data_IF_190646312106
#
_entry.id   IF_190646312106
#
_cell.length_a   1.000
_cell.length_b   1.000
_cell.length_c   1.000
_cell.angle_alpha   90.00
_cell.angle_beta   90.00
_cell.angle_gamma   90.00
#
_symmetry.space_group_name_H-M   'P 1'
#
loop_
_entity.id
_entity.type
_entity.pdbx_description
1 polymer ?
#
# COMPACT_ATOMS: atom_id res chain seq x y z
N UNK A 1 -2.53 -31.14 5.12
CA UNK A 1 -1.55 -30.76 3.78
C UNK A 1 -0.13 -30.32 4.61
N UNK A 2 0.49 -31.47 4.32
CA UNK A 2 2.16 -31.00 5.25
C UNK A 2 2.92 -29.81 4.92
N UNK A 3 3.00 -28.90 5.72
CA UNK A 3 3.83 -27.78 5.58
C UNK A 3 5.32 -28.33 5.34
N UNK A 4 5.72 -28.10 3.95
CA UNK A 4 6.97 -28.29 3.51
C UNK A 4 7.66 -27.18 4.15
N UNK A 5 8.31 -27.50 5.18
CA UNK A 5 9.07 -26.69 5.68
C UNK A 5 10.35 -25.93 4.78
N UNK A 6 9.41 -24.97 3.82
CA UNK A 6 10.37 -23.82 3.13
C UNK A 6 11.65 -23.40 3.90
N UNK A 7 12.96 -24.05 3.25
CA UNK A 7 13.81 -23.13 4.01
C UNK A 7 13.72 -21.00 3.17
N UNK A 8 12.72 -21.09 3.77
CA UNK A 8 12.23 -19.44 3.33
C UNK A 8 13.88 -18.43 3.16
N UNK A 9 14.39 -18.29 4.24
CA UNK A 9 15.72 -18.03 4.06
C UNK A 9 16.68 -18.04 2.83
N UNK A 10 16.37 -19.07 1.95
CA UNK A 10 17.07 -19.57 0.96
C UNK A 10 16.75 -18.62 -0.34
N UNK A 11 15.52 -18.12 -0.60
CA UNK A 11 15.18 -17.57 -1.46
C UNK A 11 15.37 -15.88 -1.52
N UNK A 12 15.31 -14.79 -2.62
CA UNK A 12 15.57 -13.85 -2.75
C UNK A 12 14.67 -12.92 -1.80
N UNK A 13 14.99 -11.76 -0.76
CA UNK A 13 14.86 -11.23 -0.22
C UNK A 13 14.39 -12.15 1.54
N UNK A 14 14.40 -13.31 1.40
CA UNK A 14 14.05 -14.60 2.15
C UNK A 14 14.59 -14.01 3.86
N UNK A 15 16.08 -13.34 3.43
CA UNK A 15 16.44 -12.97 4.85
C UNK A 15 16.18 -11.62 4.99
N UNK A 16 15.15 -11.12 4.68
CA UNK A 16 15.01 -9.73 5.51
C UNK A 16 14.63 -9.59 6.74
N UNK A 17 15.09 -8.92 7.75
CA UNK A 17 13.87 -8.79 8.75
C UNK A 17 12.82 -7.89 8.45
N UNK A 18 11.20 -8.47 8.24
CA UNK A 18 10.05 -7.88 8.01
C UNK A 18 10.01 -6.49 9.05
N UNK A 19 9.83 -6.47 9.99
CA UNK A 19 9.48 -5.51 10.87
C UNK A 19 11.01 -4.62 11.37
N UNK A 20 12.39 -5.07 10.94
CA UNK A 20 13.17 -4.24 10.94
C UNK A 20 13.42 -3.01 9.88
N UNK A 21 13.05 -3.84 8.72
CA UNK A 21 12.84 -3.35 7.36
C UNK A 21 12.03 -1.54 7.59
N UNK A 22 11.28 -1.37 9.04
CA UNK A 22 10.39 -0.28 8.86
C UNK A 22 11.11 0.14 9.91
N UNK A 23 11.64 1.92 9.75
CA UNK A 23 12.33 2.89 10.17
C UNK A 23 11.60 2.84 12.08
N UNK A 24 12.36 3.58 13.10
CA UNK A 24 11.68 3.36 14.01
C UNK A 24 10.45 4.19 14.54
N UNK A 25 10.51 5.35 13.82
CA UNK A 25 9.80 6.43 13.83
C UNK A 25 8.33 6.07 13.24
N UNK A 26 8.12 5.54 12.40
CA UNK A 26 7.14 4.69 11.50
C UNK A 26 6.75 3.74 12.70
N UNK A 27 7.40 3.11 12.84
CA UNK A 27 6.83 1.55 13.71
C UNK A 27 6.28 2.51 14.85
N UNK A 28 6.76 3.49 15.62
CA UNK A 28 6.12 4.34 17.04
C UNK A 28 5.12 4.45 16.17
N UNK A 29 4.86 5.28 14.98
CA UNK A 29 3.67 5.99 14.53
C UNK A 29 2.40 4.79 14.52
N UNK A 30 2.56 3.60 13.93
CA UNK A 30 2.02 2.90 13.65
C UNK A 30 1.16 2.22 15.23
N UNK A 31 2.54 1.94 15.78
CA UNK A 31 1.93 1.34 17.24
C UNK A 31 0.92 2.04 17.77
N UNK A 32 0.86 3.31 18.06
CA UNK A 32 -0.15 4.60 18.46
C UNK A 32 -1.61 4.77 17.63
N UNK A 33 -1.49 4.39 16.53
CA UNK A 33 -2.25 4.52 15.51
C UNK A 33 -3.73 4.43 15.68
N UNK A 34 -4.95 5.13 15.67
CA UNK A 34 -5.94 4.57 16.12
C UNK A 34 -6.73 3.68 14.42
N UNK A 35 -6.12 4.39 13.00
CA UNK A 35 -6.46 3.55 12.11
C UNK A 35 -5.34 3.70 11.19
N UNK A 36 -4.96 2.59 10.17
CA UNK A 36 -3.99 2.82 9.17
C UNK A 36 -5.51 2.65 7.69
N UNK A 37 -5.18 3.91 6.88
CA UNK A 37 -6.17 3.72 5.83
C UNK A 37 -5.10 3.81 4.69
N UNK A 38 -5.44 2.59 3.99
CA UNK A 38 -4.97 2.50 2.59
C UNK A 38 -5.62 3.17 1.80
N UNK A 39 -5.38 4.28 0.77
CA UNK A 39 -5.99 5.04 0.04
C UNK A 39 -5.15 4.34 -1.63
N UNK A 40 -6.43 3.82 -2.11
CA UNK A 40 -6.10 3.42 -4.03
C UNK A 40 -6.48 4.55 -4.45
N UNK A 41 -5.23 4.30 -5.96
CA UNK A 41 -5.72 5.19 -7.09
C UNK A 41 -6.63 5.29 -7.82
N UNK A 42 -7.85 4.64 -6.85
CA UNK A 42 -9.01 5.22 -7.31
C UNK A 42 -9.68 6.22 -8.17
N UNK A 43 -9.97 6.45 -9.43
CA UNK A 43 -10.60 7.33 -10.09
C UNK A 43 -12.31 7.43 -9.72
N UNK A 44 -13.05 6.90 -9.02
CA UNK A 44 -13.78 7.08 -8.16
C UNK A 44 -13.82 7.60 -7.08
N UNK A 45 -12.85 7.56 -6.15
CA UNK A 45 -12.17 8.66 -4.80
C UNK A 45 -12.54 9.77 -5.13
N UNK A 46 -13.25 10.65 -4.44
CA UNK A 46 -13.58 12.02 -4.44
C UNK A 46 -13.36 12.80 -3.03
N UNK A 47 -13.38 14.42 -3.00
CA UNK A 47 -13.21 14.40 -1.38
C UNK A 47 -14.28 14.25 -0.67
N UNK A 48 -15.22 13.70 -1.46
CA UNK A 48 -16.49 13.72 -0.15
C UNK A 48 -16.05 12.14 0.59
N UNK A 49 -15.54 11.27 -0.34
CA UNK A 49 -15.03 10.32 0.70
C UNK A 49 -13.64 10.33 1.45
N UNK A 50 -12.58 12.04 1.56
CA UNK A 50 -11.83 12.01 2.44
C UNK A 50 -12.48 12.61 3.68
N UNK A 51 -13.71 13.71 3.48
CA UNK A 51 -14.31 14.21 4.26
C UNK A 51 -15.05 13.11 5.03
N UNK A 52 -15.56 12.17 4.69
CA UNK A 52 -16.55 10.88 5.26
C UNK A 52 -15.44 10.59 6.26
N UNK A 53 -14.14 10.44 5.82
CA UNK A 53 -13.16 9.46 6.53
C UNK A 53 -12.63 9.80 8.14
N UNK A 54 -12.86 11.06 8.19
CA UNK A 54 -12.46 12.58 9.14
C UNK A 54 -11.49 12.02 9.88
N UNK A 55 -9.56 12.10 8.73
CA UNK A 55 -9.13 11.73 8.84
C UNK A 55 -8.05 12.95 10.13
N UNK A 56 -7.87 12.08 11.47
CA UNK A 56 -7.23 13.28 12.19
C UNK A 56 -5.65 12.76 12.41
N UNK A 57 -5.36 12.96 13.51
CA UNK A 57 -3.97 13.25 13.78
C UNK A 57 -3.63 11.63 14.40
N UNK A 58 -3.90 11.00 14.62
CA UNK A 58 -4.12 9.43 15.21
C UNK A 58 -4.09 8.19 14.20
N UNK A 59 -4.27 8.99 12.88
CA UNK A 59 -4.38 8.18 11.70
C UNK A 59 -3.25 8.10 11.22
N UNK A 60 -2.82 6.93 10.18
CA UNK A 60 -1.60 6.77 9.30
C UNK A 60 -2.23 6.48 7.83
N UNK A 61 -2.65 7.49 7.10
CA UNK A 61 -2.78 7.51 5.47
C UNK A 61 -1.79 7.20 4.50
N UNK A 62 -2.07 6.22 3.81
CA UNK A 62 -1.76 5.22 2.88
C UNK A 62 -1.71 5.77 1.69
N UNK A 63 -0.45 6.30 0.72
CA UNK A 63 -0.94 6.08 -0.78
C UNK A 63 0.13 5.82 -1.59
N UNK A 64 -0.25 5.57 -2.87
CA UNK A 64 0.87 4.39 -3.77
C UNK A 64 1.01 5.17 -4.83
N UNK A 65 2.53 5.00 -5.27
CA UNK A 65 2.77 5.37 -6.36
C UNK A 65 2.89 6.62 -7.22
N UNK A 66 2.46 7.07 -7.93
CA UNK A 66 2.30 8.69 -8.46
C UNK A 66 1.21 9.51 -7.45
N UNK A 67 0.88 8.65 -6.46
CA UNK A 67 0.01 9.43 -4.86
C UNK A 67 -1.10 10.90 -5.79
N UNK A 68 -1.72 10.17 -6.48
CA UNK A 68 -2.73 10.91 -7.32
C UNK A 68 -3.86 11.07 -6.81
N UNK A 69 -3.62 10.64 -5.56
CA UNK A 69 -4.51 11.65 -4.36
C UNK A 69 -3.92 12.48 -3.73
N UNK A 70 -2.60 12.92 -3.60
CA UNK A 70 -1.71 13.54 -2.52
C UNK A 70 -2.67 15.52 -1.82
N UNK A 71 -3.40 15.58 -2.97
CA UNK A 71 -3.86 16.70 -2.78
C UNK A 71 -5.34 17.14 -1.98
N UNK A 72 -5.79 15.70 -1.69
CA UNK A 72 -6.70 15.31 -0.57
C UNK A 72 -6.14 14.97 0.75
N UNK A 73 -4.85 14.30 0.99
CA UNK A 73 -3.58 14.44 2.08
C UNK A 73 -4.10 15.95 2.98
N UNK A 74 -3.55 15.30 4.39
CA UNK A 74 -3.41 16.60 5.25
C UNK A 74 -1.97 16.59 5.59
N UNK A 75 -1.64 17.28 6.77
CA UNK A 75 -0.27 17.70 7.80
C UNK A 75 -0.51 16.90 8.95
N UNK A 76 -2.12 16.74 9.60
CA UNK A 76 -2.01 16.26 10.85
C UNK A 76 -1.90 14.95 10.74
N UNK A 77 -2.41 14.06 10.04
CA UNK A 77 -2.18 12.95 10.02
C UNK A 77 -0.53 12.42 9.51
N UNK A 78 -0.47 11.03 9.93
CA UNK A 78 0.83 10.36 9.55
C UNK A 78 0.89 9.86 7.90
N UNK A 79 1.53 10.51 7.53
CA UNK A 79 1.45 10.04 5.37
C UNK A 79 2.62 9.20 5.44
N UNK A 80 2.12 8.34 4.83
CA UNK A 80 3.23 7.00 4.36
C UNK A 80 2.53 6.95 2.85
N UNK A 81 3.88 7.19 2.04
CA UNK A 81 4.13 6.85 0.78
C UNK A 81 4.49 6.08 0.23
N UNK A 82 4.48 5.20 -0.58
CA UNK A 82 4.80 3.41 -0.80
C UNK A 82 4.46 3.61 -2.67
N UNK A 83 6.37 3.29 -2.79
CA UNK A 83 6.41 3.05 -4.27
C UNK A 83 6.56 1.74 -4.83
N UNK A 84 6.45 1.36 -5.77
CA UNK A 84 6.46 -0.21 -5.97
C UNK A 84 7.81 0.03 -7.34
N UNK A 85 9.09 -0.86 -6.98
CA UNK A 85 9.81 -0.68 -7.78
C UNK A 85 9.43 -1.07 -9.54
N UNK A 86 10.23 -0.65 -10.71
CA UNK A 86 10.25 -0.94 -12.12
C UNK A 86 11.31 -1.56 -12.39
N UNK A 87 11.58 -2.83 -12.35
CA UNK A 87 13.00 -3.71 -12.28
C UNK A 87 13.59 -3.34 -13.80
N UNK A 88 12.76 -3.62 -14.92
CA UNK A 88 13.50 -3.68 -15.95
C UNK A 88 14.18 -1.92 -16.03
N UNK A 89 13.20 -0.97 -15.51
CA UNK A 89 13.82 0.46 -15.92
C UNK A 89 14.30 0.85 -14.32
N UNK A 90 14.64 0.40 -13.63
CA UNK A 90 15.46 0.27 -12.47
C UNK A 90 14.77 1.94 -11.84
N UNK A 91 13.80 2.19 -11.45
CA UNK A 91 12.73 3.39 -10.93
C UNK A 91 11.87 2.95 -10.09
N UNK A 92 11.52 3.79 -9.56
CA UNK A 92 10.21 3.57 -8.11
C UNK A 92 9.03 4.31 -8.51
N UNK A 93 8.00 3.35 -9.15
CA UNK A 93 6.39 4.57 -9.25
C UNK A 93 6.49 5.99 -9.02
N UNK A 94 6.08 6.78 -9.40
CA UNK A 94 5.87 8.50 -8.65
C UNK A 94 7.03 8.96 -8.00
N UNK A 95 8.13 8.14 -8.23
CA UNK A 95 9.28 9.04 -7.64
C UNK A 95 9.85 9.53 -9.11
N UNK A 96 10.77 11.01 -8.63
CA UNK A 96 10.16 12.12 -7.59
C UNK A 96 8.63 12.22 -7.16
N UNK A 97 8.61 12.56 -6.02
CA UNK A 97 7.31 12.58 -5.65
C UNK A 97 6.53 14.22 -6.25
N UNK A 98 5.33 13.88 -6.46
CA UNK A 98 4.34 15.04 -6.91
C UNK A 98 4.78 16.35 -6.42
N UNK A 99 3.84 17.52 -6.29
CA UNK A 99 4.03 18.74 -5.98
C UNK A 99 3.28 18.66 -4.35
N UNK A 100 1.88 17.89 -4.78
CA UNK A 100 1.50 17.69 -3.04
C UNK A 100 1.96 16.57 -2.10
N UNK A 101 3.05 16.15 -2.95
CA UNK A 101 3.30 15.08 -1.90
C UNK A 101 5.13 15.84 -1.13
N UNK A 102 5.45 16.78 -2.12
CA UNK A 102 6.51 17.58 -1.42
C UNK A 102 6.15 18.49 -0.74
N UNK A 103 4.88 19.42 -0.87
CA UNK A 103 4.11 19.90 -0.04
C UNK A 103 4.05 19.65 1.48
N UNK A 104 3.63 18.17 1.51
CA UNK A 104 3.57 17.54 2.77
C UNK A 104 4.78 17.60 3.93
N UNK A 105 5.81 16.52 2.61
CA UNK A 105 7.13 16.36 2.93
C UNK A 105 7.73 17.91 3.94
N UNK A 106 7.36 19.50 2.63
CA UNK A 106 8.09 20.40 3.65
C UNK A 106 7.35 20.83 4.67
N UNK A 107 5.88 20.87 5.22
CA UNK A 107 5.02 21.09 6.29
C UNK A 107 5.24 20.26 7.02
N UNK A 108 4.85 19.03 7.46
CA UNK A 108 5.05 17.91 7.82
C UNK A 108 6.07 17.30 7.60
N UNK A 109 7.37 17.54 7.54
CA UNK A 109 8.05 16.02 7.03
C UNK A 109 8.40 14.72 8.24
N UNK A 110 8.19 15.63 9.68
CA UNK A 110 8.20 14.57 11.27
C UNK A 110 7.26 13.29 11.11
N UNK A 111 5.91 13.57 10.00
CA UNK A 111 5.04 12.68 9.64
C UNK A 111 4.69 12.51 8.75
N UNK A 112 6.08 12.43 7.68
CA UNK A 112 6.06 11.69 6.62
C UNK A 112 7.07 10.84 6.36
N UNK A 113 6.26 9.92 5.92
CA UNK A 113 7.65 8.44 5.65
C UNK A 113 7.29 8.03 4.13
N UNK A 114 7.67 7.03 3.58
CA UNK A 114 8.57 6.77 2.28
C UNK A 114 8.35 4.53 2.72
N UNK A 115 7.94 4.23 1.68
CA UNK A 115 8.44 3.14 1.80
C UNK A 115 8.59 2.57 0.57
N UNK A 116 9.15 1.38 0.34
CA UNK A 116 10.07 1.21 -1.11
C UNK A 116 9.66 -0.09 -1.21
N UNK A 117 8.77 -0.78 -2.21
CA UNK A 117 8.64 -2.16 -2.15
C UNK A 117 9.17 -2.91 -3.37
N UNK A 118 9.83 -4.08 -3.81
CA UNK A 118 10.14 -4.97 -4.61
C UNK A 118 11.53 -4.32 -5.28
N UNK A 119 12.10 -3.75 -4.13
CA UNK A 119 13.54 -3.40 -4.59
C UNK A 119 14.36 -4.54 -4.94
N UNK A 120 14.68 -4.59 -5.93
CA UNK A 120 16.08 -5.49 -6.76
C UNK A 120 17.30 -5.11 -7.40
N UNK A 121 17.54 -3.67 -7.17
CA UNK A 121 18.52 -3.10 -6.85
C UNK A 121 19.68 -2.77 -6.02
N UNK A 122 20.76 -2.37 -5.31
CA UNK A 122 21.54 -2.48 -4.11
C UNK A 122 21.00 -0.88 -4.15
N UNK A 123 20.30 -0.36 -2.35
CA UNK A 123 20.45 0.52 -2.65
C UNK A 123 20.76 0.86 -0.87
N UNK A 124 21.26 2.23 -0.32
CA UNK A 124 21.48 2.77 1.07
C UNK A 124 20.28 2.98 1.81
N UNK A 125 20.33 2.51 2.96
CA UNK A 125 19.33 2.79 3.86
C UNK A 125 18.86 5.05 3.90
N UNK A 126 17.83 4.88 4.13
CA UNK A 126 17.72 6.16 4.12
C UNK A 126 16.54 6.75 5.48
N UNK A 127 16.92 7.86 6.48
CA UNK A 127 16.09 8.00 7.37
C UNK A 127 14.68 7.75 6.76
N UNK A 128 13.63 7.31 7.37
CA UNK A 128 12.36 7.58 7.12
C UNK A 128 11.91 6.86 6.00
N UNK A 129 12.81 6.10 5.03
CA UNK A 129 12.13 5.33 3.99
C UNK A 129 12.73 3.80 4.75
N UNK A 130 11.20 3.13 4.52
CA UNK A 130 10.97 1.73 4.72
C UNK A 130 11.50 1.22 3.56
N UNK A 131 12.40 0.18 3.49
CA UNK A 131 12.65 -0.51 2.49
C UNK A 131 12.59 -2.41 2.28
N UNK A 132 11.93 -2.50 1.35
CA UNK A 132 11.50 -4.15 0.94
C UNK A 132 12.35 -4.80 -0.21
N UNK A 133 13.04 -5.35 -0.52
CA UNK A 133 13.76 -6.20 -1.35
C UNK A 133 12.85 -7.46 -1.87
N UNK A 134 13.00 -7.05 -2.89
CA UNK A 134 11.86 -8.55 -4.06
C UNK A 134 10.14 -8.56 -2.93
N UNK A 135 10.51 -9.89 -2.76
CA UNK A 135 9.17 -10.27 -2.25
C UNK A 135 9.73 -9.87 -0.62
N UNK A 136 8.31 -9.06 -0.15
CA UNK A 136 8.64 -9.30 1.72
C UNK A 136 8.35 -11.03 2.37
N UNK A 137 9.09 -11.32 3.17
CA UNK A 137 8.82 -12.68 3.36
C UNK A 137 7.65 -12.91 4.26
N UNK A 138 6.07 -12.81 3.58
CA UNK A 138 4.91 -13.42 4.35
C UNK A 138 4.21 -14.13 3.32
N UNK A 139 3.66 -14.67 3.83
CA UNK A 139 2.85 -15.96 3.08
C UNK A 139 2.22 -15.98 2.19
N UNK A 140 1.36 -14.81 1.72
CA UNK A 140 0.58 -14.34 0.84
C UNK A 140 1.48 -13.49 0.13
N UNK A 141 2.61 -13.34 0.03
CA UNK A 141 3.33 -12.49 -0.96
C UNK A 141 4.18 -13.81 -1.53
N UNK A 142 4.84 -15.27 -1.03
CA UNK A 142 5.26 -16.14 -1.40
C UNK A 142 4.04 -16.85 -2.25
N UNK A 143 2.93 -17.32 -1.48
CA UNK A 143 2.39 -18.13 -1.89
C UNK A 143 1.46 -17.32 -3.29
N UNK A 144 2.01 -16.28 -3.96
CA UNK A 144 1.59 -15.30 -4.81
C UNK A 144 1.77 -15.98 -5.76
N UNK A 145 0.52 -16.13 -6.93
CA UNK A 145 0.52 -16.88 -7.82
C UNK A 145 1.48 -16.40 -9.48
N UNK A 146 2.46 -17.20 -10.09
CA UNK A 146 3.22 -16.55 -10.80
C UNK A 146 2.82 -16.75 -12.03
N UNK A 147 1.61 -17.75 -12.51
CA UNK A 147 1.14 -17.95 -14.01
C UNK A 147 -0.13 -17.63 -14.15
N UNK A 148 -0.55 -17.08 -14.97
CA UNK A 148 -2.00 -16.43 -15.45
C UNK A 148 -2.55 -17.99 -16.29
N UNK A 149 -4.08 -17.53 -16.55
CA UNK A 149 -4.76 -18.70 -17.20
C UNK A 149 -4.13 -18.66 -18.25
N UNK A 150 -3.78 -19.31 -19.28
CA UNK A 150 -2.52 -19.24 -20.78
C UNK A 150 -1.58 -18.84 -20.28
N UNK A 151 -0.73 -19.29 -19.19
CA UNK A 151 0.66 -19.54 -19.38
C UNK A 151 1.51 -18.41 -19.18
N UNK A 152 1.36 -16.67 -19.32
CA UNK A 152 1.81 -15.93 -19.08
C UNK A 152 2.08 -15.49 -17.85
N UNK A 153 3.15 -14.79 -17.34
CA UNK A 153 3.57 -15.02 -15.80
C UNK A 153 2.70 -13.53 -15.46
N UNK A 154 2.52 -13.34 -14.42
CA UNK A 154 1.90 -12.26 -13.18
C UNK A 154 3.23 -11.49 -13.05
N UNK A 155 2.95 -10.19 -13.27
CA UNK A 155 3.95 -8.90 -12.88
C UNK A 155 4.72 -8.83 -11.63
N UNK A 156 3.61 -9.67 -10.72
CA UNK A 156 3.93 -10.13 -9.08
C UNK A 156 2.83 -9.22 -8.28
N UNK A 157 2.49 -9.32 -7.19
CA UNK A 157 1.92 -8.29 -6.27
C UNK A 157 1.72 -7.55 -6.56
N UNK A 158 0.37 -6.34 -6.46
CA UNK A 158 0.33 -4.92 -6.68
C UNK A 158 1.44 -4.16 -5.55
N UNK A 159 1.60 -3.01 -5.42
CA UNK A 159 2.14 -1.94 -4.31
C UNK A 159 1.05 -1.76 -3.39
N UNK A 160 0.12 -1.90 -3.86
CA UNK A 160 -1.12 -2.02 -3.00
C UNK A 160 -1.32 -3.07 -1.91
N UNK A 161 -1.52 -4.50 -2.21
CA UNK A 161 -1.38 -5.73 -1.80
C UNK A 161 -0.36 -6.05 -1.00
N UNK A 162 0.92 -5.33 -1.14
CA UNK A 162 1.76 -6.33 -0.62
C UNK A 162 1.99 -5.32 1.24
N UNK A 163 1.55 -3.76 0.70
CA UNK A 163 1.40 -2.96 1.45
C UNK A 163 0.47 -3.78 3.14
N UNK A 164 -0.98 -3.82 1.93
CA UNK A 164 -1.85 -4.56 2.87
C UNK A 164 -1.97 -5.77 3.61
N UNK A 165 -0.63 -6.96 2.81
CA UNK A 165 -0.45 -7.78 3.77
C UNK A 165 0.37 -7.66 4.90
N UNK A 166 1.81 -6.32 4.67
CA UNK A 166 2.49 -6.02 5.53
C UNK A 166 1.62 -5.56 6.74
N UNK A 167 0.99 -4.80 6.82
CA UNK A 167 0.39 -4.13 8.07
C UNK A 167 -0.89 -4.90 8.58
N UNK A 168 -1.36 -5.94 7.81
CA UNK A 168 -1.98 -6.97 8.01
C UNK A 168 -1.70 -8.02 9.15
N UNK A 169 0.11 -8.24 9.09
CA UNK A 169 0.82 -8.88 9.45
C UNK A 169 1.20 -8.46 10.45
N UNK A 170 1.49 -7.03 10.56
CA UNK A 170 1.82 -6.16 11.34
C UNK A 170 0.32 -6.24 13.03
N UNK A 171 -0.26 -6.03 12.41
CA UNK A 171 -1.69 -6.03 13.59
C UNK A 171 -1.59 -7.18 14.70
N UNK A 172 -0.87 -8.30 14.25
CA UNK A 172 -0.82 -9.62 14.65
C UNK A 172 0.58 -9.42 15.76
N UNK A 173 0.80 -8.42 16.04
CA UNK A 173 2.35 -8.15 16.33
C UNK A 173 2.00 -7.39 17.86
N UNK A 174 2.32 -7.85 19.13
CA UNK A 174 2.11 -6.91 20.30
C UNK A 174 2.31 -5.29 20.24
N UNK A 175 1.85 -4.76 20.69
CA UNK A 175 1.78 -3.42 20.25
C UNK A 175 1.35 -2.63 18.93
N UNK A 176 0.74 -3.27 18.40
CA UNK A 176 -0.26 -3.13 17.12
C UNK A 176 -1.50 -2.95 17.03
N UNK A 177 -2.17 -2.03 17.27
CA UNK A 177 -3.50 -2.28 17.95
C UNK A 177 -5.06 -1.58 16.79
N UNK A 178 -4.44 -1.17 15.72
CA UNK A 178 -5.22 -0.25 14.56
C UNK A 178 -5.99 -1.15 14.05
N UNK A 179 -7.22 -0.35 13.82
CA UNK A 179 -8.10 -0.60 12.56
C UNK A 179 -7.72 -0.52 11.11
N UNK A 180 -7.09 -1.82 10.48
CA UNK A 180 -6.85 -1.58 9.20
C UNK A 180 -7.73 -1.51 8.10
N UNK A 181 -7.95 -0.16 7.08
CA UNK A 181 -9.03 0.43 6.13
C UNK A 181 -8.56 -0.13 5.02
N UNK A 182 -9.15 0.24 3.58
CA UNK A 182 -8.76 0.26 2.63
C UNK A 182 -10.18 1.15 2.20
N UNK A 183 -9.73 2.15 1.68
CA UNK A 183 -10.81 2.71 0.42
C UNK A 183 -10.14 2.82 -1.27
N UNK A 184 -11.00 2.55 -2.15
CA UNK A 184 -11.49 2.28 -2.99
C UNK A 184 -10.73 1.12 -3.70
N UNK A 185 -9.98 0.26 -2.95
CA UNK A 185 -9.46 -1.03 -3.04
C UNK A 185 -10.97 -1.83 -3.99
N UNK A 186 -11.99 -1.78 -4.73
CA UNK A 186 -13.35 -2.03 -5.41
C UNK A 186 -12.85 -2.37 -7.04
N UNK A 187 -13.64 -2.43 -7.80
CA UNK A 187 -13.56 -2.58 -9.30
C UNK A 187 -14.50 -1.74 -9.50
N UNK A 188 -14.94 -0.77 -8.80
CA UNK A 188 -15.55 0.59 -9.12
C UNK A 188 -14.90 1.88 -10.20
N UNK A 189 -15.34 2.23 -11.03
CA UNK A 189 -14.13 2.71 -12.62
C UNK A 189 -13.09 2.18 -12.94
N UNK A 190 -12.85 0.75 -12.97
CA UNK A 190 -11.76 0.01 -13.67
C UNK A 190 -10.42 -0.34 -12.59
N UNK A 191 -9.69 -1.32 -13.25
CA UNK A 191 -8.46 -1.56 -13.52
C UNK A 191 -7.23 -0.20 -14.01
N UNK A 192 -7.14 0.56 -12.91
CA UNK A 192 -6.04 1.35 -13.70
C UNK A 192 -4.21 0.93 -14.37
N UNK A 193 -4.28 -0.43 -14.07
CA UNK A 193 -2.93 -1.41 -13.90
C UNK A 193 -3.72 -2.63 -14.55
N UNK A 194 -2.79 -3.25 -15.56
CA UNK A 194 -3.23 -5.13 -16.00
C UNK A 194 -1.68 -6.04 -15.04
N UNK A 195 -2.17 -7.08 -15.59
CA UNK A 195 -0.80 -8.10 -15.11
C UNK A 195 -1.16 -8.34 -13.23
N UNK A 196 -1.31 -8.24 -12.57
CA UNK A 196 -1.37 -8.65 -11.17
C UNK A 196 -2.64 -9.68 -11.16
N UNK A 197 -2.92 -10.59 -9.90
CA UNK A 197 -3.24 -11.92 -10.18
C UNK A 197 -4.90 -11.36 -9.05
N UNK A 198 -5.03 -10.26 -9.65
CA UNK A 198 -5.98 -9.08 -9.10
C UNK A 198 -7.71 -10.18 -8.55
N UNK A 199 -7.96 -11.69 -8.91
CA UNK A 199 -8.39 -12.58 -7.99
C UNK A 199 -7.84 -13.21 -6.72
N UNK A 200 -7.05 -13.35 -6.46
CA UNK A 200 -6.26 -13.90 -5.31
C UNK A 200 -6.01 -12.77 -4.43
N UNK A 201 -5.78 -11.49 -4.97
CA UNK A 201 -5.46 -10.12 -4.10
C UNK A 201 -6.83 -10.00 -3.80
N UNK A 202 -8.04 -9.71 -4.28
CA UNK A 202 -9.80 -10.27 -3.93
C UNK A 202 -9.84 -10.85 -2.42
N UNK A 203 -10.13 -12.24 -3.50
CA UNK A 203 -9.94 -13.31 -2.16
C UNK A 203 -9.40 -13.07 -0.97
N UNK A 204 -8.09 -12.95 -1.18
CA UNK A 204 -7.39 -12.60 0.16
C UNK A 204 -7.96 -11.35 0.98
N UNK A 205 -8.68 -10.43 0.76
CA UNK A 205 -9.13 -8.95 1.39
C UNK A 205 -10.34 -9.54 1.68
N UNK A 206 -10.87 -10.10 0.75
CA UNK A 206 -12.41 -10.99 1.42
C UNK A 206 -12.99 -11.66 2.47
N UNK A 207 -11.31 -12.67 2.52
CA UNK A 207 -11.49 -13.83 3.39
C UNK A 207 -10.66 -12.94 4.97
N UNK A 208 -10.18 -11.44 4.63
CA UNK A 208 -9.85 -10.81 5.79
C UNK A 208 -10.46 -10.32 6.63
N UNK A 209 -10.25 -9.72 7.89
CA UNK A 209 -10.77 -8.81 8.62
C UNK A 209 -10.85 -7.40 8.21
N UNK A 210 -10.22 -6.58 7.30
CA UNK A 210 -9.72 -5.42 6.98
C UNK A 210 -11.19 -4.97 6.50
N UNK A 211 -11.05 -3.75 7.02
CA UNK A 211 -12.51 -2.61 7.13
C UNK A 211 -12.39 -2.36 5.22
N UNK A 212 -13.81 -2.62 4.59
CA UNK A 212 -13.35 -2.17 3.12
C UNK A 212 -14.41 -0.76 3.40
N UNK A 213 -14.02 0.24 3.42
CA UNK A 213 -14.80 1.99 3.02
C UNK A 213 -15.02 2.29 1.93
N UNK A 214 -17.09 1.72 2.11
CA UNK A 214 -17.58 1.79 0.82
C UNK A 214 -17.21 3.70 0.33
N UNK A 215 -17.40 3.53 -0.93
CA UNK A 215 -17.34 4.63 -1.66
C UNK A 215 -18.42 5.98 -1.50
N UNK A 216 -18.72 7.07 -1.51
CA UNK A 216 -19.79 7.98 -1.39
C UNK A 216 -20.34 8.27 -2.17
N UNK A 217 -21.39 7.69 -2.51
CA UNK A 217 -22.58 7.34 -3.24
C UNK A 217 -22.39 9.00 -4.50
N UNK A 218 -22.27 8.55 -5.79
CA UNK A 218 -22.22 9.59 -6.91
C UNK A 218 -24.03 10.00 -7.17
N UNK A 219 -24.17 11.11 -7.35
CA UNK A 219 -25.20 11.80 -7.49
C UNK A 219 -25.56 11.27 -9.01
N UNK A 220 -26.52 11.01 -9.02
CA UNK A 220 -27.24 10.31 -10.77
C UNK A 220 -26.17 11.65 -11.89
N UNK A 221 -26.44 13.18 -11.81
CA UNK A 221 -25.85 14.02 -12.70
C UNK A 221 -24.29 13.61 -12.83
N UNK A 222 -23.94 13.69 -12.04
CA UNK A 222 -22.25 13.90 -12.22
C UNK A 222 -21.96 12.57 -12.51
N UNK A 223 -22.83 11.30 -12.72
CA UNK A 223 -22.27 10.08 -13.64
C UNK A 223 -22.49 10.14 -15.45
N UNK A 224 -23.51 11.45 -15.52
CA UNK A 224 -23.77 12.19 -17.05
C UNK A 224 -22.92 12.69 -17.64
N UNK A 225 -22.23 13.82 -16.76
CA UNK A 225 -21.19 14.73 -16.99
C UNK A 225 -19.67 13.90 -17.20
N UNK A 226 -19.11 13.37 -16.67
CA UNK A 226 -18.37 11.77 -16.89
C UNK A 226 -18.12 11.48 -18.35
N UNK A 227 -18.69 11.32 -19.24
CA UNK A 227 -18.51 11.09 -20.85
C UNK A 227 -18.05 11.96 -21.47
N UNK A 228 -16.40 11.84 -20.95
CA UNK A 228 -15.25 12.68 -22.47
C UNK A 228 -14.09 11.52 -21.80
#
# INVERSE_FOLDING_TARGET
MTDEYMALDALPGGDQSVLQALPDALRECLSRAARVVLIANNPAITAADFEALNIGADDVVVSFNHCIKASLLNEQSVNLFVHGYNAPDAYFFGLPGNADVQRLFDRAAQRCFTMLVGCAAPMCPLPRVAMYWDRIPLPPLWNYPIDRPGGKHYVGPSTGFNTLVLFDWLRGHVGYTYQLMTLGFSNEAGKLWGGHAWDYERDWLQKSDVIVVPLQPRRWWQKLFKRK
#
